data_IF_473055227913
#
_entry.id   IF_473055227913
#
_cell.length_a   1.000
_cell.length_b   1.000
_cell.length_c   1.000
_cell.angle_alpha   90.00
_cell.angle_beta   90.00
_cell.angle_gamma   90.00
#
_symmetry.space_group_name_H-M   'P 1'
#
loop_
_entity.id
_entity.type
_entity.pdbx_description
1 polymer ?
#
# COMPACT_ATOMS: atom_id res chain seq x y z
N UNK A 1 -28.79 -4.87 1.81
CA UNK A 1 -28.14 -4.43 2.64
C UNK A 1 -26.72 -5.37 2.91
N UNK A 2 -25.77 -4.41 2.41
CA UNK A 2 -24.44 -4.74 2.13
C UNK A 2 -23.60 -4.83 3.32
N UNK A 3 -22.77 -5.38 3.89
CA UNK A 3 -22.23 -5.34 4.94
C UNK A 3 -20.67 -6.08 4.67
N UNK A 4 -19.76 -4.74 5.47
CA UNK A 4 -18.42 -4.67 5.31
C UNK A 4 -17.15 -4.80 6.45
N UNK A 5 -17.20 -5.98 7.11
CA UNK A 5 -16.67 -6.32 7.93
C UNK A 5 -15.29 -5.88 8.17
N UNK A 6 -14.76 -5.01 8.29
CA UNK A 6 -12.86 -4.97 8.19
C UNK A 6 -12.63 -4.25 10.09
N UNK A 7 -11.36 -4.29 10.25
CA UNK A 7 -10.77 -4.11 11.34
C UNK A 7 -10.14 -2.52 10.78
N UNK A 8 -8.74 -2.88 9.58
CA UNK A 8 -9.05 -1.90 8.52
C UNK A 8 -9.58 -1.17 8.05
N UNK A 9 -9.06 0.14 8.64
CA UNK A 9 -10.08 1.64 8.53
C UNK A 9 -9.93 2.17 6.78
N UNK A 10 -8.74 1.43 6.12
CA UNK A 10 -8.29 2.11 5.16
C UNK A 10 -9.43 1.40 4.71
N UNK A 11 -10.09 0.66 4.05
CA UNK A 11 -11.17 -0.01 3.71
C UNK A 11 -12.39 1.07 3.64
N UNK A 12 -12.72 1.67 4.61
CA UNK A 12 -13.74 2.32 4.97
C UNK A 12 -13.89 3.75 4.48
N UNK A 13 -12.31 4.28 4.40
CA UNK A 13 -11.83 5.41 3.93
C UNK A 13 -11.99 5.22 2.24
N UNK A 14 -11.58 4.20 1.87
CA UNK A 14 -11.39 4.00 -0.09
C UNK A 14 -12.28 3.95 -0.22
N UNK A 15 -13.77 3.07 0.27
CA UNK A 15 -15.43 3.10 0.07
C UNK A 15 -16.33 4.14 0.30
N UNK A 16 -15.80 5.34 1.24
CA UNK A 16 -16.24 6.51 1.45
C UNK A 16 -16.26 7.81 0.48
N UNK A 17 -14.78 7.58 -0.56
CA UNK A 17 -14.16 8.36 -1.63
C UNK A 17 -15.03 8.72 -2.78
N UNK A 18 -14.94 9.70 -3.50
CA UNK A 18 -15.96 9.68 -4.66
C UNK A 18 -15.20 8.79 -5.71
N UNK A 19 -14.10 8.49 -5.89
CA UNK A 19 -13.67 7.31 -6.88
C UNK A 19 -14.74 5.94 -6.22
N UNK A 20 -14.59 5.75 -5.64
CA UNK A 20 -15.35 4.32 -5.05
C UNK A 20 -17.03 4.81 -5.44
N UNK A 21 -17.78 5.71 -5.41
CA UNK A 21 -19.35 6.69 -5.29
C UNK A 21 -19.51 6.28 -6.95
N UNK A 22 -18.47 6.80 -7.82
CA UNK A 22 -18.59 7.02 -9.40
C UNK A 22 -19.13 5.51 -9.48
N UNK A 23 -18.01 4.32 -8.90
CA UNK A 23 -17.72 3.13 -9.58
C UNK A 23 -18.71 2.68 -8.91
N UNK A 24 -19.18 2.80 -7.88
CA UNK A 24 -20.19 1.70 -7.38
C UNK A 24 -22.02 2.37 -8.17
N UNK A 25 -22.05 3.76 -8.64
CA UNK A 25 -23.37 4.18 -9.07
C UNK A 25 -22.98 3.70 -10.86
N UNK A 26 -22.36 3.30 -11.14
CA UNK A 26 -22.13 3.04 -12.40
C UNK A 26 -22.88 1.34 -13.23
N UNK A 27 -21.81 0.78 -12.02
CA UNK A 27 -21.59 -0.39 -12.08
C UNK A 27 -22.30 -1.13 -11.45
N UNK A 28 -23.00 -0.58 -10.26
CA UNK A 28 -24.29 -0.57 -9.71
C UNK A 28 -25.86 -0.82 -10.69
N UNK A 29 -26.62 -1.70 -9.82
CA UNK A 29 -28.18 -1.48 -10.63
C UNK A 29 -29.07 -0.36 -10.01
N UNK A 30 -30.20 -0.03 -10.52
CA UNK A 30 -31.11 0.70 -9.75
C UNK A 30 -32.42 0.19 -9.23
N UNK A 31 -33.00 0.60 -8.32
CA UNK A 31 -34.40 0.29 -8.32
C UNK A 31 -35.36 1.76 -8.47
N UNK A 32 -35.75 2.12 -9.87
CA UNK A 32 -36.18 3.21 -10.37
C UNK A 32 -34.61 4.21 -9.90
N UNK A 33 -35.15 5.21 -9.01
CA UNK A 33 -34.01 6.63 -9.02
C UNK A 33 -33.43 5.95 -8.26
N UNK A 34 -33.39 5.00 -7.27
CA UNK A 34 -32.39 4.69 -5.93
C UNK A 34 -31.43 3.91 -6.39
N UNK A 35 -30.15 4.17 -6.29
CA UNK A 35 -28.81 2.96 -6.43
C UNK A 35 -28.78 2.00 -5.70
N UNK A 36 -28.84 0.81 -6.26
CA UNK A 36 -28.82 -0.15 -5.42
C UNK A 36 -27.06 -0.52 -6.13
N UNK A 37 -26.85 -0.94 -4.32
CA UNK A 37 -25.56 -1.59 -4.25
C UNK A 37 -24.85 -3.09 -4.18
N UNK A 38 -24.92 -3.23 -5.66
CA UNK A 38 -24.81 -4.83 -5.59
C UNK A 38 -22.83 -5.59 -5.59
N UNK A 39 -22.52 -6.30 -4.26
CA UNK A 39 -21.27 -7.01 -3.83
C UNK A 39 -20.80 -7.33 -5.02
N UNK A 40 -21.72 -8.26 -6.30
CA UNK A 40 -20.17 -9.16 -7.22
C UNK A 40 -20.42 -7.86 -8.22
N UNK A 41 -20.57 -6.52 -8.35
CA UNK A 41 -20.27 -5.72 -9.72
C UNK A 41 -20.52 -4.51 -9.11
N UNK A 42 -19.89 -4.24 -7.77
CA UNK A 42 -19.40 -3.08 -6.97
C UNK A 42 -18.00 -3.23 -6.44
N UNK A 43 -18.09 -4.28 -5.19
CA UNK A 43 -17.02 -4.13 -4.20
C UNK A 43 -15.92 -5.54 -4.74
N UNK A 44 -16.36 -6.29 -5.14
CA UNK A 44 -15.65 -7.53 -5.91
C UNK A 44 -14.20 -6.86 -7.28
N UNK A 45 -15.09 -6.18 -8.02
CA UNK A 45 -14.55 -6.10 -9.26
C UNK A 45 -13.58 -4.85 -9.02
N UNK A 46 -13.94 -3.69 -7.77
CA UNK A 46 -13.26 -2.37 -7.65
C UNK A 46 -11.98 -3.01 -7.15
N UNK A 47 -11.11 -2.17 -8.25
CA UNK A 47 -9.58 -1.90 -8.56
C UNK A 47 -8.98 -1.38 -7.39
N UNK A 48 -8.65 -1.55 -6.16
CA UNK A 48 -8.27 -1.03 -4.97
C UNK A 48 -6.96 -0.59 -5.06
N UNK A 49 -6.76 0.79 -4.65
CA UNK A 49 -5.19 1.95 -4.77
C UNK A 49 -3.99 0.99 -4.26
N UNK A 50 -2.98 1.06 -4.72
CA UNK A 50 -1.63 0.24 -3.73
C UNK A 50 -0.82 1.33 -3.04
N UNK A 51 -1.38 1.83 -2.36
CA UNK A 51 -0.19 2.73 -1.49
C UNK A 51 0.91 2.19 -1.17
N UNK A 52 1.20 3.17 -0.69
CA UNK A 52 2.49 3.33 0.13
C UNK A 52 2.15 2.43 1.74
N UNK A 53 3.25 2.56 2.75
CA UNK A 53 2.45 2.20 3.74
C UNK A 53 1.88 3.69 4.88
N UNK A 54 2.79 4.43 4.04
CA UNK A 54 2.38 6.38 4.61
C UNK A 54 0.95 6.40 4.02
N UNK A 55 0.90 6.11 3.00
CA UNK A 55 -0.53 7.12 1.80
C UNK A 55 -1.51 6.06 2.48
N UNK A 56 -1.59 4.98 2.95
CA UNK A 56 -2.47 3.96 3.38
C UNK A 56 -2.55 4.51 4.92
N UNK A 57 -1.66 4.73 5.26
CA UNK A 57 -2.01 4.89 6.89
C UNK A 57 -2.79 6.48 7.22
N UNK A 58 -2.47 7.38 6.34
CA UNK A 58 -3.21 8.68 5.82
C UNK A 58 -4.74 8.25 5.54
N UNK A 59 -5.20 7.38 4.55
CA UNK A 59 -6.51 7.31 4.23
C UNK A 59 -7.31 6.36 5.84
N UNK A 60 -6.40 5.57 6.38
CA UNK A 60 -6.66 5.08 7.36
C UNK A 60 -7.77 6.02 8.90
N UNK A 61 -6.70 7.07 9.29
CA UNK A 61 -6.91 8.28 9.98
C UNK A 61 -7.91 9.27 9.09
N UNK A 62 -8.16 9.03 8.06
CA UNK A 62 -9.12 10.25 7.33
C UNK A 62 -10.45 9.12 7.71
N UNK A 63 -10.53 7.96 7.31
CA UNK A 63 -11.54 7.00 7.35
C UNK A 63 -11.74 6.92 9.25
N UNK A 64 -10.94 6.87 10.10
CA UNK A 64 -11.43 7.09 11.59
C UNK A 64 -12.40 8.40 11.69
N UNK A 65 -11.54 9.55 10.96
CA UNK A 65 -11.88 10.74 11.64
C UNK A 65 -13.50 11.06 10.96
N UNK A 66 -13.85 10.61 9.51
CA UNK A 66 -14.78 10.16 9.91
C UNK A 66 -16.32 9.48 10.11
N UNK A 67 -15.69 8.03 10.25
CA UNK A 67 -16.44 7.70 11.53
C UNK A 67 -17.14 8.24 12.73
N UNK A 68 -15.59 8.40 13.42
CA UNK A 68 -15.66 9.65 14.64
C UNK A 68 -16.72 10.92 14.70
N UNK A 69 -16.39 11.74 13.21
CA UNK A 69 -17.14 12.57 13.13
C UNK A 69 -18.85 12.70 13.30
N UNK A 70 -19.52 11.33 12.03
CA UNK A 70 -20.52 11.07 12.41
C UNK A 70 -21.17 10.39 13.37
N UNK A 71 -20.83 9.46 14.29
CA UNK A 71 -20.66 9.31 15.45
C UNK A 71 -20.73 10.09 16.50
N UNK A 72 -19.99 10.86 16.63
CA UNK A 72 -19.90 12.24 17.33
C UNK A 72 -20.94 12.99 17.19
N UNK A 73 -21.89 13.43 15.92
CA UNK A 73 -23.00 13.94 15.28
C UNK A 73 -24.03 13.13 16.21
N UNK A 74 -24.25 12.10 15.73
CA UNK A 74 -25.24 11.30 16.17
C UNK A 74 -25.69 11.12 17.75
N UNK A 75 -24.28 11.22 18.37
CA UNK A 75 -24.53 11.55 19.91
C UNK A 75 -25.15 12.18 20.33
N UNK A 76 -24.20 13.83 19.64
CA UNK A 76 -24.86 14.81 20.23
C UNK A 76 -26.10 14.82 19.79
N UNK A 77 -26.62 14.59 18.69
CA UNK A 77 -27.82 14.82 18.16
C UNK A 77 -28.54 13.91 17.67
N UNK A 78 -29.67 13.36 18.38
CA UNK A 78 -30.07 12.08 17.70
C UNK A 78 -31.24 12.40 16.54
N UNK A 79 -31.70 13.44 16.63
CA UNK A 79 -32.64 14.16 15.32
C UNK A 79 -31.93 13.91 14.21
N UNK A 80 -30.46 13.74 14.38
CA UNK A 80 -29.34 14.26 12.71
C UNK A 80 -29.46 12.68 12.28
N UNK A 81 -29.92 12.47 11.12
CA UNK A 81 -29.40 11.34 10.04
C UNK A 81 -28.35 11.55 9.59
N UNK A 82 -27.51 10.40 8.86
CA UNK A 82 -27.04 10.53 8.45
C UNK A 82 -26.88 10.66 6.71
N UNK A 83 -28.63 10.09 6.62
CA UNK A 83 -29.07 10.73 5.07
C UNK A 83 -29.32 12.04 5.16
N UNK A 84 -29.44 12.62 6.11
CA UNK A 84 -29.79 14.48 6.09
C UNK A 84 -28.66 14.85 6.12
N UNK A 85 -27.55 14.73 6.98
CA UNK A 85 -26.13 14.87 6.76
C UNK A 85 -25.61 15.06 5.29
N UNK A 86 -25.71 13.75 4.71
CA UNK A 86 -25.67 14.17 2.91
C UNK A 86 -26.06 14.71 1.68
N UNK A 87 -27.58 14.79 2.15
CA UNK A 87 -28.55 15.40 1.43
C UNK A 87 -27.89 17.01 1.46
N UNK A 88 -27.71 17.65 3.12
CA UNK A 88 -27.27 19.03 2.97
C UNK A 88 -25.67 19.09 2.58
N UNK A 89 -24.88 18.12 2.42
CA UNK A 89 -23.30 17.89 2.15
C UNK A 89 -23.75 18.51 0.54
N UNK A 90 -24.42 17.47 -0.27
CA UNK A 90 -24.69 17.49 -1.75
C UNK A 90 -25.47 18.79 -1.70
N UNK A 91 -26.35 19.58 -1.06
CA UNK A 91 -26.84 20.98 -1.33
C UNK A 91 -25.74 22.08 -1.22
N UNK A 92 -24.49 21.87 -0.25
CA UNK A 92 -23.33 22.80 0.13
C UNK A 92 -22.64 22.51 -1.23
N UNK A 93 -22.52 21.18 -2.40
CA UNK A 93 -21.27 21.18 -3.21
C UNK A 93 -22.07 21.73 -3.81
N UNK A 94 -23.46 21.74 -4.33
CA UNK A 94 -23.85 22.41 -5.25
C UNK A 94 -24.46 23.72 -5.31
N UNK A 95 -23.44 24.83 -4.36
CA UNK A 95 -23.73 25.75 -3.98
C UNK A 95 -25.21 26.57 -3.88
N UNK A 96 -25.79 25.79 -3.71
CA UNK A 96 -27.29 25.99 -3.50
C UNK A 96 -27.92 26.87 -2.59
N UNK A 97 -28.45 28.01 -2.24
CA UNK A 97 -28.51 28.97 -0.90
C UNK A 97 -29.14 27.93 -0.05
N UNK A 98 -28.78 28.35 1.57
CA UNK A 98 -29.11 27.28 2.63
C UNK A 98 -29.86 28.36 3.00
N UNK A 99 -31.66 27.53 3.12
CA UNK A 99 -32.27 28.18 4.18
C UNK A 99 -31.65 28.47 5.62
N UNK A 100 -32.51 29.07 6.32
CA UNK A 100 -32.45 28.91 7.90
C UNK A 100 -32.53 27.73 8.73
N UNK A 101 -33.45 27.13 8.21
CA UNK A 101 -33.32 25.67 8.66
C UNK A 101 -32.16 24.67 8.40
N UNK A 102 -31.70 25.03 6.99
CA UNK A 102 -30.38 24.33 6.43
C UNK A 102 -29.37 24.83 7.41
N UNK A 103 -29.07 25.78 7.61
CA UNK A 103 -28.26 26.66 8.66
C UNK A 103 -28.03 25.99 10.25
N UNK A 104 -29.17 25.98 10.86
CA UNK A 104 -29.31 25.17 11.78
C UNK A 104 -29.43 23.75 12.27
N UNK A 105 -29.43 23.31 10.91
CA UNK A 105 -29.31 21.68 10.79
C UNK A 105 -27.70 21.50 10.58
N UNK A 106 -26.74 22.55 9.68
CA UNK A 106 -25.32 22.43 9.46
C UNK A 106 -24.85 22.64 10.87
N UNK A 107 -25.47 23.35 11.64
CA UNK A 107 -24.83 24.15 12.72
C UNK A 107 -24.30 22.76 13.68
N UNK A 108 -25.91 21.54 13.95
CA UNK A 108 -25.54 20.53 14.64
C UNK A 108 -24.79 19.59 14.30
N UNK A 109 -25.16 19.54 12.71
CA UNK A 109 -24.58 18.42 11.99
C UNK A 109 -23.08 18.48 11.60
N UNK A 110 -22.46 19.88 11.81
CA UNK A 110 -21.45 20.22 11.33
C UNK A 110 -20.98 19.64 9.60
N UNK A 111 -21.75 20.05 8.78
CA UNK A 111 -21.74 19.17 7.31
C UNK A 111 -20.70 19.76 6.68
N UNK A 112 -20.24 21.15 7.11
CA UNK A 112 -18.83 21.87 6.35
C UNK A 112 -17.47 20.59 6.86
N UNK A 113 -17.58 20.34 7.92
CA UNK A 113 -16.22 19.46 8.69
C UNK A 113 -16.42 18.13 8.04
N UNK A 114 -17.83 17.76 7.61
CA UNK A 114 -17.88 15.99 6.47
C UNK A 114 -17.45 16.97 5.39
N UNK A 115 -17.58 18.11 4.93
CA UNK A 115 -17.38 18.00 3.45
C UNK A 115 -15.76 18.23 3.62
N UNK A 116 -15.08 18.77 4.32
CA UNK A 116 -13.38 19.13 4.59
C UNK A 116 -12.89 17.25 4.52
N UNK A 117 -13.29 16.55 5.59
CA UNK A 117 -13.20 15.01 5.42
C UNK A 117 -12.99 14.84 4.72
N UNK A 118 -14.07 14.70 3.58
CA UNK A 118 -13.89 14.27 2.45
C UNK A 118 -13.67 14.56 1.77
N UNK A 119 -13.04 16.06 1.40
CA UNK A 119 -12.11 16.56 0.16
C UNK A 119 -10.88 15.99 0.63
N UNK A 120 -10.62 16.05 1.91
CA UNK A 120 -8.75 15.36 2.14
C UNK A 120 -8.89 14.35 2.05
N UNK A 121 -9.87 13.29 2.33
CA UNK A 121 -9.96 11.99 2.06
C UNK A 121 -10.07 11.52 0.30
N UNK A 122 -10.59 12.10 -0.19
CA UNK A 122 -10.52 11.95 -1.72
C UNK A 122 -9.43 12.20 -2.57
N UNK A 123 -8.47 13.52 -1.83
CA UNK A 123 -7.73 13.82 -2.09
C UNK A 123 -6.24 13.11 -1.77
N UNK A 124 -6.44 12.18 -0.69
CA UNK A 124 -5.52 11.19 -0.20
C UNK A 124 -5.96 9.85 -1.33
N UNK A 125 -7.04 9.21 -1.61
CA UNK A 125 -7.31 8.19 -2.32
C UNK A 125 -6.72 8.63 -4.06
N UNK A 126 -6.81 9.63 -4.51
CA UNK A 126 -6.55 10.03 -5.73
C UNK A 126 -4.93 9.91 -5.71
N UNK A 127 -4.12 10.40 -4.88
CA UNK A 127 -3.03 10.11 -4.65
C UNK A 127 -2.30 8.83 -4.44
N UNK A 128 -3.20 7.80 -3.99
CA UNK A 128 -2.96 6.88 -3.98
C UNK A 128 -3.17 6.04 -4.75
N UNK A 129 -3.59 6.32 -6.22
CA UNK A 129 -3.69 5.94 -7.23
C UNK A 129 -2.87 6.16 -8.47
N UNK A 130 -2.18 7.42 -7.75
CA UNK A 130 -1.52 8.67 -8.63
C UNK A 130 -1.81 9.33 -9.61
N UNK A 131 -3.38 9.39 -9.26
CA UNK A 131 -3.73 10.61 -9.94
C UNK A 131 -4.25 12.09 -9.35
N UNK A 132 -4.59 12.66 -10.68
CA UNK A 132 -5.13 13.95 -10.15
C UNK A 132 -6.14 13.83 -9.53
N UNK A 133 -6.61 14.85 -8.52
CA UNK A 133 -7.58 15.33 -8.50
C UNK A 133 -9.04 16.29 -8.68
N UNK A 134 -8.12 16.71 -10.37
CA UNK A 134 -9.18 17.32 -11.18
C UNK A 134 -9.46 16.68 -12.52
N UNK A 135 -9.68 15.57 -12.21
CA UNK A 135 -10.15 14.58 -13.05
C UNK A 135 -12.15 14.55 -13.22
N UNK A 136 -12.59 14.82 -14.01
CA UNK A 136 -13.69 14.41 -14.47
C UNK A 136 -14.39 13.01 -13.90
N UNK A 137 -15.66 13.00 -13.66
CA UNK A 137 -16.19 12.00 -13.46
C UNK A 137 -15.94 10.46 -14.62
N UNK A 138 -16.20 11.22 -15.96
CA UNK A 138 -15.75 10.34 -17.50
C UNK A 138 -14.44 9.84 -17.09
N UNK A 139 -13.70 10.45 -17.24
CA UNK A 139 -12.20 10.27 -17.06
C UNK A 139 -11.88 9.25 -16.23
N UNK A 140 -12.20 9.67 -14.68
CA UNK A 140 -11.74 8.79 -13.79
C UNK A 140 -12.51 7.18 -13.76
N UNK A 141 -14.01 7.17 -14.58
CA UNK A 141 -14.51 6.28 -15.00
C UNK A 141 -13.71 5.17 -15.95
N UNK A 142 -13.09 6.11 -16.97
CA UNK A 142 -12.21 5.64 -18.17
C UNK A 142 -11.23 5.06 -17.37
N UNK A 143 -10.53 5.52 -16.78
CA UNK A 143 -9.18 4.65 -15.67
C UNK A 143 -9.11 3.87 -14.79
N UNK A 144 -10.89 3.91 -14.19
CA UNK A 144 -10.89 2.82 -12.78
C UNK A 144 -11.20 1.66 -14.16
N UNK A 145 -12.09 1.81 -15.09
CA UNK A 145 -12.45 0.57 -16.07
C UNK A 145 -10.91 -0.34 -16.51
N UNK A 146 -9.99 0.43 -17.19
CA UNK A 146 -8.79 0.45 -17.42
C UNK A 146 -7.97 -0.77 -16.60
N UNK A 147 -7.58 0.58 -15.17
CA UNK A 147 -7.10 -0.33 -14.18
C UNK A 147 -7.56 -1.70 -14.19
N UNK A 148 -9.30 -1.96 -13.40
CA UNK A 148 -9.83 -2.78 -13.92
C UNK A 148 -9.01 -4.39 -14.69
N UNK A 149 -9.93 -4.16 -16.13
CA UNK A 149 -8.67 -4.92 -16.81
C UNK A 149 -7.10 -4.87 -16.70
N UNK A 150 -6.38 -4.36 -16.31
CA UNK A 150 -5.43 -4.67 -15.62
C UNK A 150 -5.04 -5.74 -14.59
N UNK A 151 -5.78 -5.30 -13.64
CA UNK A 151 -5.89 -6.00 -12.98
C UNK A 151 -6.38 -7.45 -12.83
N UNK A 152 -7.81 -7.73 -13.85
CA UNK A 152 -8.19 -8.82 -14.13
C UNK A 152 -6.75 -9.84 -14.86
N UNK A 153 -6.12 -9.01 -15.91
CA UNK A 153 -5.30 -9.95 -16.30
C UNK A 153 -4.17 -10.31 -15.49
N UNK A 154 -3.78 -9.58 -13.98
CA UNK A 154 -3.12 -9.61 -13.07
C UNK A 154 -3.01 -10.96 -12.24
N UNK A 155 -4.45 -11.04 -12.15
CA UNK A 155 -5.05 -11.71 -11.60
C UNK A 155 -4.94 -13.42 -12.57
N UNK A 156 -5.10 -13.39 -13.58
CA UNK A 156 -5.27 -14.46 -14.60
C UNK A 156 -3.33 -15.16 -14.89
N UNK A 157 -2.88 -14.14 -14.64
CA UNK A 157 -1.25 -14.54 -14.61
C UNK A 157 -0.80 -15.12 -13.54
N UNK A 158 -1.58 -14.95 -11.88
CA UNK A 158 -1.26 -15.79 -10.56
C UNK A 158 -0.81 -14.58 -9.79
N UNK A 159 -0.71 -13.05 -10.35
CA UNK A 159 -1.11 -12.35 -9.64
C UNK A 159 -2.11 -11.83 -8.55
N UNK A 160 -2.24 -11.68 -7.61
CA UNK A 160 -3.41 -11.67 -6.81
C UNK A 160 -3.23 -10.53 -5.60
N UNK A 161 -3.53 -9.39 -5.98
CA UNK A 161 -3.50 -8.10 -5.18
C UNK A 161 -4.04 -8.27 -3.83
N UNK A 162 -4.16 -9.35 -3.21
CA UNK A 162 -4.95 -9.71 -1.80
C UNK A 162 -5.15 -8.34 -1.00
N UNK A 163 -6.60 -7.87 -0.23
CA UNK A 163 -6.57 -6.73 0.42
C UNK A 163 -6.41 -6.94 1.93
N UNK A 164 -6.60 -8.01 2.02
CA UNK A 164 -6.05 -8.54 3.49
C UNK A 164 -5.43 -10.01 3.03
N UNK A 165 -4.57 -9.84 3.14
CA UNK A 165 -3.61 -10.93 2.90
C UNK A 165 -3.50 -11.85 3.70
N UNK A 166 -3.15 -11.50 5.09
CA UNK A 166 -3.44 -12.04 6.24
C UNK A 166 -4.89 -13.26 7.07
N UNK A 167 -5.74 -12.62 6.14
CA UNK A 167 -7.26 -13.23 6.33
C UNK A 167 -7.42 -14.02 4.64
N UNK A 168 -6.88 -14.01 3.63
CA UNK A 168 -7.23 -14.17 2.55
C UNK A 168 -6.32 -15.33 1.72
N UNK A 169 -5.20 -14.50 2.23
CA UNK A 169 -3.99 -15.49 2.03
C UNK A 169 -2.92 -16.28 3.07
N UNK A 170 -3.39 -16.30 4.20
CA UNK A 170 -2.55 -16.73 5.00
C UNK A 170 -1.58 -17.37 5.38
N UNK A 171 -1.03 -18.54 3.99
CA UNK A 171 -0.19 -19.23 3.62
C UNK A 171 0.36 -19.16 2.25
N UNK A 172 -0.36 -18.20 1.87
CA UNK A 172 0.56 -17.38 0.55
C UNK A 172 1.76 -16.78 1.05
N UNK A 173 3.13 -17.17 0.50
CA UNK A 173 4.19 -15.87 0.12
C UNK A 173 4.03 -15.15 -0.96
N UNK A 174 3.87 -13.87 -0.70
CA UNK A 174 3.70 -12.98 -1.91
C UNK A 174 4.56 -12.94 -2.89
N UNK A 175 4.41 -14.07 -4.54
CA UNK A 175 5.19 -14.45 -4.90
C UNK A 175 5.16 -13.48 -6.19
N UNK A 176 5.89 -12.60 -5.89
CA UNK A 176 5.74 -11.16 -7.28
C UNK A 176 6.40 -11.90 -8.50
N UNK A 177 5.56 -12.13 -9.57
CA UNK A 177 6.25 -12.54 -11.17
C UNK A 177 6.60 -11.82 -11.38
N UNK A 178 8.16 -12.08 -12.15
CA UNK A 178 8.53 -11.38 -13.19
C UNK A 178 7.81 -10.88 -14.14
N UNK A 179 7.87 -9.48 -14.15
CA UNK A 179 7.46 -9.30 -15.51
C UNK A 179 8.16 -9.18 -16.49
N UNK A 180 7.18 -9.92 -17.56
CA UNK A 180 8.05 -10.62 -18.59
C UNK A 180 7.86 -9.79 -19.53
N UNK A 181 9.35 -9.30 -20.04
CA UNK A 181 9.65 -7.84 -21.10
C UNK A 181 11.12 -7.03 -20.41
N UNK A 182 11.36 -7.23 -18.84
CA UNK A 182 12.09 -6.31 -18.30
C UNK A 182 12.80 -7.82 -18.20
N UNK A 183 14.05 -7.74 -19.00
CA UNK A 183 15.48 -8.54 -18.67
C UNK A 183 16.14 -7.69 -17.52
N UNK A 184 15.40 -7.97 -16.32
CA UNK A 184 16.32 -7.96 -15.14
C UNK A 184 17.40 -9.25 -15.81
N UNK A 185 18.55 -8.66 -16.25
CA UNK A 185 19.39 -9.28 -16.31
C UNK A 185 19.20 -10.40 -14.88
N UNK A 186 19.06 -11.85 -14.73
CA UNK A 186 19.50 -12.86 -13.50
C UNK A 186 21.07 -11.58 -12.87
N UNK A 187 20.95 -11.45 -11.44
CA UNK A 187 22.06 -10.93 -11.15
C UNK A 187 22.47 -12.28 -11.27
N UNK A 188 23.34 -12.42 -12.38
CA UNK A 188 24.48 -13.68 -12.44
C UNK A 188 25.25 -13.73 -11.33
N UNK A 189 24.90 -14.95 -10.81
CA UNK A 189 25.83 -15.75 -9.28
C UNK A 189 27.04 -15.98 -10.58
N UNK A 190 28.04 -14.48 -10.34
CA UNK A 190 29.34 -14.27 -11.11
C UNK A 190 30.28 -15.46 -10.25
N UNK A 191 30.18 -16.52 -9.84
CA UNK A 191 30.96 -17.42 -9.30
C UNK A 191 32.38 -16.81 -9.81
N UNK A 192 33.32 -16.65 -9.12
CA UNK A 192 34.67 -15.98 -10.06
C UNK A 192 35.07 -17.53 -10.48
N UNK A 193 36.37 -17.04 -11.58
CA UNK A 193 36.67 -17.93 -11.88
C UNK A 193 37.87 -18.88 -11.05
N UNK A 194 38.28 -18.49 -9.92
CA UNK A 194 38.85 -19.36 -8.83
C UNK A 194 38.07 -18.29 -7.64
N UNK A 195 37.35 -19.34 -6.35
CA UNK A 195 37.17 -18.78 -5.26
C UNK A 195 38.09 -18.60 -4.24
N UNK A 196 38.01 -17.78 -3.75
CA UNK A 196 39.16 -17.39 -2.06
C UNK A 196 38.88 -18.78 -1.12
N UNK A 197 39.42 -19.45 -0.50
CA UNK A 197 39.86 -20.24 0.37
C UNK A 197 39.85 -19.55 1.60
N UNK A 198 38.28 -19.68 2.56
CA UNK A 198 37.85 -18.85 3.77
C UNK A 198 38.52 -19.54 4.85
N UNK A 199 39.63 -18.23 5.90
CA UNK A 199 39.91 -18.29 6.75
C UNK A 199 39.52 -19.54 7.94
N UNK A 200 40.58 -19.99 8.85
CA UNK A 200 39.87 -20.78 9.88
C UNK A 200 39.95 -20.37 11.07
N UNK A 201 40.14 -18.83 11.20
CA UNK A 201 40.62 -17.74 12.60
C UNK A 201 39.24 -16.80 12.33
N UNK A 202 38.24 -16.76 13.29
CA UNK A 202 37.20 -15.71 13.42
C UNK A 202 37.75 -14.33 12.94
N UNK A 203 39.03 -13.56 14.09
CA UNK A 203 39.61 -12.41 12.85
C UNK A 203 39.83 -12.53 11.71
N UNK A 204 41.04 -13.54 10.85
CA UNK A 204 40.74 -13.14 9.52
C UNK A 204 39.30 -13.76 8.50
N UNK A 205 38.61 -14.14 8.88
CA UNK A 205 37.30 -14.61 8.81
C UNK A 205 35.99 -12.79 8.35
N UNK A 206 36.47 -12.42 9.39
CA UNK A 206 35.62 -10.94 9.29
C UNK A 206 36.51 -9.90 8.87
N UNK A 207 37.79 -9.79 8.14
CA UNK A 207 38.64 -9.04 7.48
C UNK A 207 38.41 -9.51 6.14
N UNK A 208 38.07 -11.06 5.72
CA UNK A 208 37.71 -11.60 4.71
C UNK A 208 36.56 -11.01 3.66
N UNK A 209 35.75 -11.06 4.86
CA UNK A 209 34.04 -10.60 4.43
C UNK A 209 34.25 -9.01 4.00
N UNK A 210 34.78 -8.51 5.02
CA UNK A 210 34.73 -7.11 5.10
C UNK A 210 35.53 -6.25 3.86
N UNK A 211 37.37 -7.10 2.98
CA UNK A 211 37.96 -6.41 2.36
C UNK A 211 36.70 -7.00 0.85
N UNK A 212 36.38 -8.13 1.08
CA UNK A 212 35.49 -8.12 -0.40
C UNK A 212 34.45 -7.48 -0.49
N UNK A 213 33.61 -6.92 0.46
CA UNK A 213 32.42 -6.44 0.65
C UNK A 213 32.87 -4.52 -0.15
N UNK A 214 34.41 -4.08 0.37
CA UNK A 214 34.95 -3.00 1.03
C UNK A 214 35.57 -2.33 -1.33
N UNK A 215 35.08 -3.75 -1.84
CA UNK A 215 36.27 -3.95 -3.47
C UNK A 215 35.19 -3.39 -4.69
N UNK A 216 33.82 -3.28 -4.08
CA UNK A 216 33.04 -3.32 -5.20
C UNK A 216 31.99 -2.18 -5.19
N UNK A 217 31.51 -1.85 -3.72
CA UNK A 217 31.01 -0.40 -3.81
C UNK A 217 29.04 -0.51 -3.81
N UNK A 218 29.20 -1.57 -4.30
CA UNK A 218 27.66 -2.33 -4.26
C UNK A 218 27.06 -2.68 -3.09
N UNK A 219 26.01 -3.40 -3.10
CA UNK A 219 25.04 -3.72 -2.33
C UNK A 219 25.48 -5.58 -2.42
N UNK A 220 25.77 -6.11 -1.66
CA UNK A 220 25.34 -7.91 -2.14
C UNK A 220 25.04 -8.48 -1.02
N UNK A 221 24.08 -9.43 -1.80
CA UNK A 221 23.01 -10.86 -1.10
C UNK A 221 24.19 -11.63 -0.51
N UNK A 222 23.58 -12.73 0.74
CA UNK A 222 24.02 -13.42 1.36
C UNK A 222 24.84 -14.49 0.33
N UNK A 223 23.99 -15.04 -0.55
CA UNK A 223 24.32 -15.92 -1.18
C UNK A 223 25.13 -15.93 -2.37
N UNK A 224 25.41 -14.10 -3.09
CA UNK A 224 26.79 -13.79 -3.75
C UNK A 224 28.13 -13.53 -2.89
N UNK A 225 27.84 -13.49 -1.44
CA UNK A 225 28.82 -13.47 -0.32
C UNK A 225 29.29 -15.08 -0.93
N UNK A 226 28.57 -15.88 -0.32
CA UNK A 226 28.70 -17.09 -0.31
C UNK A 226 29.67 -17.57 -1.32
N UNK A 227 28.96 -17.49 -2.64
CA UNK A 227 29.52 -17.58 -3.81
C UNK A 227 30.78 -17.47 -3.69
N UNK A 228 31.86 -16.15 -3.78
CA UNK A 228 33.06 -16.05 -3.78
C UNK A 228 34.40 -16.61 -2.78
N UNK A 229 33.86 -17.79 -1.94
CA UNK A 229 34.92 -18.49 -0.87
C UNK A 229 34.09 -19.88 -0.60
N UNK A 230 35.49 -20.48 -0.60
CA UNK A 230 35.33 -22.32 -1.08
C UNK A 230 34.74 -22.72 0.44
N UNK A 231 33.65 -22.75 0.66
CA UNK A 231 33.47 -23.15 1.79
C UNK A 231 32.19 -24.41 2.01
N UNK A 232 32.00 -24.84 3.51
CA UNK A 232 31.10 -25.72 3.80
C UNK A 232 29.94 -25.60 4.31
N UNK A 233 29.12 -26.21 4.58
CA UNK A 233 27.44 -25.64 5.13
C UNK A 233 27.42 -25.40 6.48
N UNK A 234 28.54 -25.33 7.46
CA UNK A 234 28.73 -25.00 8.92
C UNK A 234 29.32 -23.74 8.81
N UNK A 235 30.40 -23.34 7.74
CA UNK A 235 30.58 -21.83 7.25
C UNK A 235 29.68 -21.13 6.91
N UNK A 236 28.78 -21.30 5.98
CA UNK A 236 27.44 -20.36 5.47
C UNK A 236 27.01 -20.07 6.50
N UNK A 237 26.83 -20.61 7.94
CA UNK A 237 26.09 -20.10 8.88
C UNK A 237 27.15 -19.34 9.58
N UNK A 238 28.28 -19.56 10.00
CA UNK A 238 29.20 -18.43 10.22
C UNK A 238 29.38 -17.34 9.35
N UNK A 239 29.24 -17.44 8.18
CA UNK A 239 29.11 -15.63 7.53
C UNK A 239 28.23 -15.26 7.60
N UNK A 240 26.85 -15.45 7.80
CA UNK A 240 25.89 -14.80 8.45
C UNK A 240 25.70 -13.91 9.66
N UNK A 241 26.32 -14.79 10.55
CA UNK A 241 26.68 -14.41 12.00
C UNK A 241 27.74 -12.98 11.94
N UNK A 242 28.87 -13.44 11.23
CA UNK A 242 29.70 -12.57 10.66
C UNK A 242 29.43 -10.87 9.78
N UNK A 243 28.57 -11.05 9.27
CA UNK A 243 27.65 -10.04 8.86
C UNK A 243 27.07 -9.31 9.48
N UNK A 244 25.90 -9.72 10.89
CA UNK A 244 25.67 -9.10 11.28
C UNK A 244 26.28 -8.75 12.54
N UNK A 245 27.97 -9.18 13.07
CA UNK A 245 28.65 -8.71 13.29
C UNK A 245 29.21 -7.27 12.91
N UNK A 246 29.60 -7.20 11.53
CA UNK A 246 29.96 -6.24 11.08
C UNK A 246 29.25 -4.97 10.49
N UNK A 247 27.80 -5.51 10.83
CA UNK A 247 26.67 -4.51 10.96
C UNK A 247 26.42 -3.73 12.29
N UNK A 248 26.74 -4.89 13.56
CA UNK A 248 26.56 -3.99 14.60
C UNK A 248 27.88 -3.19 15.01
N UNK A 249 28.88 -3.23 14.60
CA UNK A 249 30.28 -2.89 14.56
C UNK A 249 30.23 -1.30 13.69
N UNK A 250 28.93 -1.31 12.68
CA UNK A 250 28.79 -0.15 11.79
C UNK A 250 29.80 0.01 10.87
N UNK A 251 30.01 -1.17 10.31
CA UNK A 251 30.94 -0.90 9.19
C UNK A 251 30.34 -1.52 8.18
N UNK A 252 29.31 -2.68 8.14
CA UNK A 252 28.70 -2.81 7.22
C UNK A 252 26.90 -1.94 7.09
N UNK A 253 25.98 -1.70 6.21
CA UNK A 253 24.79 -0.96 6.91
C UNK A 253 24.05 -2.27 5.76
N UNK A 254 22.90 -3.15 6.90
CA UNK A 254 21.80 -3.99 6.42
C UNK A 254 20.42 -3.19 5.69
N UNK A 255 20.04 -2.94 4.25
CA UNK A 255 18.77 -3.05 3.79
C UNK A 255 18.23 -4.49 3.61
N UNK A 256 16.73 -4.40 4.09
CA UNK A 256 15.91 -4.97 3.12
C UNK A 256 15.18 -4.72 2.26
N UNK A 257 14.96 -5.22 0.98
CA UNK A 257 14.54 -4.68 -0.15
C UNK A 257 13.65 -5.69 -1.17
N UNK A 258 12.33 -5.53 -1.08
CA UNK A 258 11.55 -6.55 -1.63
C UNK A 258 12.07 -8.29 -0.74
N UNK A 259 11.78 -8.43 0.73
CA UNK A 259 12.14 -9.75 1.12
C UNK A 259 13.96 -10.06 1.00
N UNK A 260 14.89 -9.40 0.23
CA UNK A 260 16.22 -9.77 0.51
C UNK A 260 16.53 -9.16 1.34
N UNK A 261 17.33 -9.28 2.24
CA UNK A 261 18.47 -8.47 3.22
C UNK A 261 19.99 -8.31 2.06
N UNK A 262 20.34 -6.88 2.05
CA UNK A 262 21.55 -6.80 1.20
C UNK A 262 22.62 -5.82 2.26
N UNK A 263 23.96 -6.36 1.97
CA UNK A 263 25.30 -5.92 3.12
C UNK A 263 25.53 -4.55 1.88
N UNK A 264 25.65 -4.05 2.42
CA UNK A 264 26.90 -2.59 1.94
C UNK A 264 27.89 -2.33 3.09
N UNK A 265 29.02 -2.11 2.79
CA UNK A 265 30.09 -1.91 3.18
C UNK A 265 29.65 0.24 3.14
N UNK A 266 30.14 0.36 4.61
CA UNK A 266 30.51 1.99 4.63
C UNK A 266 31.59 2.37 4.40
N UNK A 267 31.91 3.13 3.36
CA UNK A 267 32.95 3.44 3.27
C UNK A 267 33.12 5.38 4.72
N UNK A 268 33.85 5.03 5.31
CA UNK A 268 33.84 5.99 6.45
C UNK A 268 35.13 6.37 5.84
N UNK A 269 34.72 7.29 4.73
CA UNK A 269 35.16 8.69 4.28
C UNK A 269 36.50 9.25 5.62
N UNK A 270 37.84 9.41 5.38
CA UNK A 270 38.50 9.66 6.50
C UNK A 270 38.24 11.73 6.28
#
# INVERSE_FOLDING_TARGET
MVVIGSDDSFILGVLSSKIHVNWALVCGSKRGVTPVYTKTKCFDPFPFPDPTPEQKQKIRELGEKLDAHRKQVQNQHPDITITGMYNLLEKLRAGQPFTDADKAYNDKALVSILKQIHDELDAAVFEAYGWENTLTDEELLSKLVALNAERAEEESNGLIRWLRPEYQAPNEVTTQLKIAGVTETEETIITPTEQKPFPKKSKEQLAAIRDLLSTSGRQWTLEQIIAQFKITSKQKKTIADHLESLEWFNILTKSTNNGVIRWQYVDKGN
#
